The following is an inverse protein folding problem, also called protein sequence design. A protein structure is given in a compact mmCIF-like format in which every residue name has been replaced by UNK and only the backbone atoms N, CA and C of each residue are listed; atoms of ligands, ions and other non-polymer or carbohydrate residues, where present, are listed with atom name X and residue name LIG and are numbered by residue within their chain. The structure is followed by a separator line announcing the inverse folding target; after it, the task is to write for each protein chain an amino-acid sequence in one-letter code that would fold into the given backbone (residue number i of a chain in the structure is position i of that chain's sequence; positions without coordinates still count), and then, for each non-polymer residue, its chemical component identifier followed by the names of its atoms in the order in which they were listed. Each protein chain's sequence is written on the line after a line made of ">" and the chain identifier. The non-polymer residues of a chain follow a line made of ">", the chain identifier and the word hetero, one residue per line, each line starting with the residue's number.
data_IF_711063779264
#
_entry.id   IF_711063779264
#
_cell.length_a   1.000
_cell.length_b   1.000
_cell.length_c   1.000
_cell.angle_alpha   90.00
_cell.angle_beta   90.00
_cell.angle_gamma   90.00
#
_symmetry.space_group_name_H-M   'P 1'
#
loop_
_entity.id
_entity.type
_entity.pdbx_description
1 polymer ?
#
# COMPACT_ATOMS: atom_id res chain seq x y z
N UNK A 1 28.36 5.79 13.37
CA UNK A 1 27.37 5.74 13.74
C UNK A 1 26.24 7.47 13.87
N UNK A 2 25.23 7.19 12.81
CA UNK A 2 24.67 8.62 12.70
C UNK A 2 23.34 8.74 13.75
N UNK A 3 23.81 9.52 14.56
CA UNK A 3 22.90 10.26 15.80
C UNK A 3 21.51 10.45 14.85
N UNK A 4 20.63 10.12 15.15
CA UNK A 4 19.48 10.13 14.71
C UNK A 4 18.31 10.90 15.74
N UNK A 5 18.12 12.11 15.66
CA UNK A 5 17.44 12.91 16.63
C UNK A 5 15.81 12.94 16.12
N UNK A 6 15.34 12.59 16.10
CA UNK A 6 13.47 12.59 15.42
C UNK A 6 14.16 12.82 14.22
N UNK A 7 12.74 13.22 13.20
CA UNK A 7 12.66 13.07 11.63
C UNK A 7 14.80 14.26 11.09
N UNK A 8 15.55 14.40 12.01
CA UNK A 8 16.55 15.03 11.50
C UNK A 8 17.83 14.01 11.72
N UNK A 9 18.79 14.69 10.64
CA UNK A 9 20.43 14.04 10.69
C UNK A 9 21.89 14.73 10.57
N UNK A 10 22.69 14.16 10.78
CA UNK A 10 23.92 15.54 10.70
C UNK A 10 24.53 14.83 9.35
N UNK A 11 24.90 16.04 8.33
CA UNK A 11 24.82 15.59 7.10
C UNK A 11 26.48 16.95 6.78
N UNK A 12 27.77 16.30 6.82
CA UNK A 12 28.60 17.35 6.58
C UNK A 12 28.34 19.02 7.50
N UNK A 13 28.22 18.33 8.79
CA UNK A 13 27.95 19.37 9.72
C UNK A 13 26.64 20.23 10.20
N UNK A 14 26.05 19.86 8.82
CA UNK A 14 24.49 20.71 9.27
C UNK A 14 23.58 19.37 9.33
N UNK A 15 22.22 19.86 10.13
CA UNK A 15 20.93 19.47 10.51
C UNK A 15 20.35 19.07 9.41
N UNK A 16 20.20 18.37 8.81
CA UNK A 16 19.11 17.80 7.54
C UNK A 16 18.08 17.35 8.37
N UNK A 17 16.70 18.08 7.75
CA UNK A 17 15.28 16.94 8.25
C UNK A 17 15.08 16.68 6.99
N UNK A 18 14.34 15.18 7.31
CA UNK A 18 13.78 14.81 6.79
C UNK A 18 11.96 14.40 7.00
N UNK A 19 11.38 15.21 6.86
CA UNK A 19 10.08 15.13 7.30
C UNK A 19 9.29 15.43 6.17
N UNK A 20 7.96 14.54 5.49
CA UNK A 20 7.40 14.85 4.18
C UNK A 20 7.47 15.90 3.81
N UNK A 21 6.90 17.11 4.56
CA UNK A 21 7.25 18.40 3.68
C UNK A 21 8.49 18.89 3.75
N UNK A 22 9.85 18.50 3.90
CA UNK A 22 11.10 18.89 3.19
C UNK A 22 11.29 18.24 2.13
N UNK A 23 10.89 16.45 2.60
CA UNK A 23 10.84 15.80 1.12
C UNK A 23 10.27 16.12 0.08
N UNK A 24 9.18 16.53 0.10
CA UNK A 24 7.98 17.23 -0.59
C UNK A 24 8.44 18.41 -1.37
N UNK A 25 9.04 19.05 -0.72
CA UNK A 25 9.73 20.51 -1.42
C UNK A 25 11.11 19.93 -2.39
N UNK A 26 12.05 19.28 -1.66
CA UNK A 26 13.13 18.88 -2.30
C UNK A 26 12.74 18.12 -3.78
N UNK A 27 12.02 17.17 -3.85
CA UNK A 27 11.70 16.68 -5.07
C UNK A 27 10.10 17.18 -5.72
N UNK A 28 10.03 18.53 -5.20
CA UNK A 28 9.09 19.38 -6.22
C UNK A 28 7.85 18.32 -6.31
N UNK A 29 7.31 17.95 -5.06
CA UNK A 29 6.17 17.16 -5.46
C UNK A 29 4.82 18.23 -4.78
N UNK A 30 3.91 18.13 -6.04
CA UNK A 30 2.82 18.98 -6.05
C UNK A 30 1.92 18.33 -4.31
N UNK A 31 1.73 19.27 -3.86
CA UNK A 31 0.47 19.24 -2.28
C UNK A 31 -0.60 18.61 -3.65
N UNK A 32 -0.80 17.62 -3.57
CA UNK A 32 -2.54 17.25 -3.97
C UNK A 32 -3.67 17.21 -2.76
N UNK A 33 -4.30 18.34 -2.83
CA UNK A 33 -5.16 18.65 -2.03
C UNK A 33 -6.27 18.22 -1.76
N UNK A 34 -6.12 16.75 -2.37
CA UNK A 34 -7.37 15.23 -1.92
C UNK A 34 -6.96 15.14 -0.35
N UNK A 35 -7.83 14.53 0.35
CA UNK A 35 -7.56 13.63 1.19
C UNK A 35 -7.22 12.33 1.00
N UNK A 36 -6.04 11.56 1.70
CA UNK A 36 -5.81 10.22 1.29
C UNK A 36 -6.82 9.33 1.60
N UNK A 37 -7.77 9.04 0.88
CA UNK A 37 -8.72 8.42 1.27
C UNK A 37 -8.45 6.48 0.97
N UNK A 38 -7.53 5.96 0.99
CA UNK A 38 -6.66 4.85 1.19
C UNK A 38 -6.62 4.32 2.63
N UNK A 39 -6.22 5.98 3.18
CA UNK A 39 -5.70 5.82 4.52
C UNK A 39 -6.57 5.44 5.67
N UNK A 40 -8.00 6.37 5.49
CA UNK A 40 -9.17 6.78 5.98
C UNK A 40 -9.71 5.09 5.05
N UNK A 41 -9.97 4.51 4.35
CA UNK A 41 -10.50 3.26 4.11
C UNK A 41 -9.77 2.23 5.21
N UNK A 42 -8.23 2.01 4.45
CA UNK A 42 -7.47 1.06 5.31
C UNK A 42 -7.53 0.96 7.09
N UNK A 43 -7.63 2.03 7.40
CA UNK A 43 -7.81 2.81 9.39
C UNK A 43 -9.06 1.77 9.38
N UNK A 44 -10.22 2.12 8.50
CA UNK A 44 -11.30 1.66 8.80
C UNK A 44 -11.78 0.20 9.26
N UNK A 45 -13.42 -0.66 9.57
CA UNK A 45 -13.45 -1.50 9.38
C UNK A 45 -13.48 -2.34 7.94
N UNK A 46 -12.74 -2.97 7.32
CA UNK A 46 -12.26 -3.45 6.07
C UNK A 46 -12.93 -4.72 5.83
N UNK A 47 -13.70 -4.77 5.40
CA UNK A 47 -14.83 -6.26 4.84
C UNK A 47 -14.10 -6.49 3.60
N UNK A 48 -13.17 -7.83 3.87
CA UNK A 48 -12.15 -8.60 3.17
C UNK A 48 -12.84 -9.40 1.96
N UNK A 49 -13.96 -10.18 2.27
CA UNK A 49 -14.77 -10.97 1.79
C UNK A 49 -15.63 -10.21 0.66
N UNK A 50 -15.81 -9.06 0.82
CA UNK A 50 -16.33 -7.73 -0.31
C UNK A 50 -15.32 -7.43 -1.05
N UNK A 51 -13.93 -6.93 -0.32
CA UNK A 51 -13.34 -6.68 -1.28
C UNK A 51 -12.61 -7.54 -2.03
N UNK A 52 -12.04 -8.75 -2.06
CA UNK A 52 -11.66 -9.81 -3.08
C UNK A 52 -12.87 -9.90 -4.54
N UNK A 53 -14.43 -10.16 -3.58
CA UNK A 53 -15.08 -10.04 -4.98
C UNK A 53 -15.44 -9.03 -5.66
N UNK A 54 -14.51 -8.08 -5.59
CA UNK A 54 -14.44 -6.92 -6.67
C UNK A 54 -13.43 -7.78 -7.22
N UNK A 55 -12.30 -7.98 -7.10
CA UNK A 55 -10.96 -8.21 -8.24
C UNK A 55 -11.10 -9.84 -8.14
N UNK A 56 -11.37 -10.65 -7.62
CA UNK A 56 -10.89 -12.06 -7.85
C UNK A 56 -12.15 -12.62 -8.31
N UNK A 57 -11.80 -14.17 -9.11
CA UNK A 57 -12.33 -14.89 -9.72
C UNK A 57 -13.81 -15.58 -8.47
N UNK A 58 -14.94 -15.85 -9.32
CA UNK A 58 -15.98 -16.29 -7.95
C UNK A 58 -15.58 -17.45 -7.17
N UNK A 59 -15.70 -17.94 -6.16
CA UNK A 59 -14.81 -18.46 -5.17
C UNK A 59 -13.54 -18.50 -4.90
N UNK A 60 -13.49 -17.65 -4.81
CA UNK A 60 -11.70 -16.82 -4.42
C UNK A 60 -12.29 -17.13 -2.71
N UNK A 61 -11.27 -17.41 -2.34
CA UNK A 61 -11.03 -17.82 -1.00
C UNK A 61 -9.69 -17.02 -0.06
N UNK A 62 -10.04 -16.65 1.33
CA UNK A 62 -9.07 -16.12 2.01
C UNK A 62 -8.15 -17.33 2.99
N UNK A 63 -6.79 -17.32 2.75
CA UNK A 63 -6.48 -18.03 3.87
C UNK A 63 -6.16 -17.47 5.10
N UNK A 64 -6.91 -18.18 6.23
CA UNK A 64 -7.05 -17.80 7.66
C UNK A 64 -5.93 -18.12 8.18
N UNK A 65 -5.81 -17.00 9.43
CA UNK A 65 -5.09 -17.14 10.58
C UNK A 65 -6.01 -16.93 11.80
N UNK A 66 -5.95 -17.97 13.01
CA UNK A 66 -6.73 -17.46 13.85
C UNK A 66 -8.06 -16.90 13.67
N UNK A 67 -8.73 -17.35 12.61
CA UNK A 67 -9.81 -16.81 12.19
C UNK A 67 -9.70 -15.05 11.54
N UNK A 68 -8.63 -14.80 11.31
CA UNK A 68 -8.08 -13.41 10.43
C UNK A 68 -8.02 -13.59 9.31
N UNK A 69 -7.98 -13.03 8.02
CA UNK A 69 -7.71 -13.48 6.69
C UNK A 69 -6.35 -12.85 6.96
N UNK A 70 -5.50 -13.59 5.95
CA UNK A 70 -4.11 -13.59 5.88
C UNK A 70 -3.40 -13.26 4.49
N UNK A 71 -3.96 -14.02 3.13
CA UNK A 71 -3.56 -14.13 1.93
C UNK A 71 -4.42 -15.03 1.08
N UNK A 72 -4.51 -14.88 -0.19
CA UNK A 72 -5.19 -15.78 -1.22
C UNK A 72 -4.08 -15.43 -2.05
N UNK A 73 -4.01 -16.51 -3.19
CA UNK A 73 -3.12 -16.77 -4.33
C UNK A 73 -3.28 -15.50 -5.47
N UNK A 74 -2.26 -15.17 -5.77
CA UNK A 74 -2.24 -14.13 -7.07
C UNK A 74 -3.12 -14.88 -8.07
N UNK A 75 -3.10 -16.49 -8.30
CA UNK A 75 -4.20 -16.94 -9.38
C UNK A 75 -5.22 -16.82 -9.26
N UNK A 76 -6.19 -16.09 -8.11
CA UNK A 76 -7.23 -15.93 -7.65
C UNK A 76 -7.83 -14.67 -8.31
N UNK A 77 -6.85 -13.66 -8.48
CA UNK A 77 -7.12 -12.25 -8.88
C UNK A 77 -8.16 -12.12 -10.44
N UNK A 78 -8.47 -11.44 -10.66
CA UNK A 78 -8.44 -11.10 -12.42
C UNK A 78 -8.22 -10.48 -13.16
N UNK A 79 -7.42 -10.44 -14.10
CA UNK A 79 -6.22 -10.29 -15.10
C UNK A 79 -6.09 -8.65 -15.10
N UNK A 80 -7.13 -7.81 -14.58
CA UNK A 80 -6.84 -6.12 -14.20
C UNK A 80 -6.29 -5.87 -12.99
N UNK A 81 -6.51 -6.79 -12.36
CA UNK A 81 -6.25 -6.81 -10.93
C UNK A 81 -5.17 -7.81 -10.30
N UNK A 82 -4.41 -8.43 -11.62
CA UNK A 82 -3.28 -9.23 -11.53
C UNK A 82 -2.23 -7.79 -11.28
N UNK A 83 -2.45 -7.42 -12.91
CA UNK A 83 -1.88 -6.43 -13.10
C UNK A 83 -1.63 -5.33 -12.47
N UNK A 84 -2.69 -4.52 -11.51
CA UNK A 84 -2.55 -3.81 -10.04
C UNK A 84 -1.37 -4.41 -8.84
N UNK A 85 -2.15 -5.25 -8.75
CA UNK A 85 -0.67 -6.50 -7.72
C UNK A 85 0.52 -6.72 -8.49
N UNK A 86 0.94 -7.00 -9.60
CA UNK A 86 2.39 -6.41 -9.91
C UNK A 86 3.06 -5.13 -9.79
N UNK A 87 2.51 -4.14 -10.04
CA UNK A 87 2.77 -2.82 -9.74
C UNK A 87 3.02 -2.29 -8.29
N UNK A 88 1.83 -2.75 -7.56
CA UNK A 88 1.77 -3.02 -5.96
C UNK A 88 3.43 -3.59 -5.34
N UNK A 89 3.53 -4.98 -5.89
CA UNK A 89 4.01 -5.72 -5.41
C UNK A 89 6.03 -5.52 -5.85
N UNK A 90 6.09 -4.82 -6.65
CA UNK A 90 7.07 -4.47 -7.24
C UNK A 90 7.76 -2.77 -7.03
N UNK A 91 6.70 -1.79 -6.48
CA UNK A 91 6.62 -0.26 -6.77
C UNK A 91 6.71 -0.04 -5.49
N UNK A 92 5.28 0.05 -4.92
CA UNK A 92 4.41 0.31 -3.60
C UNK A 92 4.90 -0.81 -2.16
N UNK A 93 4.84 -1.63 -2.42
CA UNK A 93 4.61 -2.50 -1.46
C UNK A 93 5.90 -3.97 -1.72
N UNK A 94 7.08 -3.44 -1.75
CA UNK A 94 7.77 -4.75 -2.44
C UNK A 94 8.18 -6.31 -1.56
N UNK A 95 7.61 -7.11 -2.45
CA UNK A 95 8.52 -8.88 -1.68
C UNK A 95 9.03 -9.31 -2.77
N UNK A 96 9.43 -10.26 -2.52
CA UNK A 96 10.17 -11.35 -3.02
C UNK A 96 9.18 -12.26 -3.43
N UNK A 97 8.04 -12.83 -2.54
CA UNK A 97 6.87 -13.65 -2.53
C UNK A 97 5.37 -13.18 -3.33
N UNK A 98 5.94 -13.75 -4.84
CA UNK A 98 4.47 -13.02 -5.68
C UNK A 98 3.14 -13.58 -5.85
N UNK A 99 3.67 -15.15 -5.21
CA UNK A 99 2.61 -16.29 -5.51
C UNK A 99 1.10 -15.57 -4.62
N UNK A 100 1.48 -15.42 -3.28
CA UNK A 100 0.55 -15.00 -2.04
C UNK A 100 0.16 -13.54 -2.34
N UNK A 101 -0.98 -13.04 -2.60
CA UNK A 101 -1.69 -11.69 -2.27
C UNK A 101 -1.64 -11.36 -0.51
N UNK A 102 -0.89 -10.59 -0.12
CA UNK A 102 -1.30 -10.68 1.39
C UNK A 102 -2.74 -9.63 1.11
N UNK A 103 -3.34 -9.79 2.98
CA UNK A 103 -4.34 -8.47 2.71
C UNK A 103 -3.74 -6.87 3.10
N UNK A 104 -2.56 -6.37 3.18
CA UNK A 104 -2.06 -5.64 2.61
C UNK A 104 -2.55 -4.77 1.50
N UNK A 105 -1.70 -6.05 0.69
CA UNK A 105 -1.75 -6.09 -1.01
C UNK A 105 -2.68 -5.87 -1.31
N UNK A 106 -3.54 -6.69 -1.08
CA UNK A 106 -4.97 -7.13 -1.13
C UNK A 106 -5.80 -5.26 -1.10
N UNK A 107 -5.80 -4.69 -0.34
CA UNK A 107 -6.43 -3.45 0.46
C UNK A 107 -6.05 -2.48 -0.68
N UNK A 108 -4.79 -2.46 -1.35
CA UNK A 108 -4.44 -1.52 -2.09
C UNK A 108 -4.84 -1.52 -3.22
N UNK A 109 -4.50 -3.05 -3.73
CA UNK A 109 -5.59 -3.21 -5.21
C UNK A 109 -6.87 -2.95 -4.95
N UNK A 110 -7.33 -3.25 -4.36
CA UNK A 110 -8.72 -3.13 -4.27
C UNK A 110 -9.03 -1.32 -4.14
N UNK A 111 -8.38 -0.52 -3.54
CA UNK A 111 -8.43 0.98 -3.38
C UNK A 111 -7.60 1.62 -4.51
N UNK A 112 -6.87 0.95 -6.05
CA UNK A 112 -6.67 1.39 -6.80
C UNK A 112 -7.85 0.84 -8.07
N UNK A 113 -8.16 -0.17 -8.05
CA UNK A 113 -9.29 -0.91 -8.59
C UNK A 113 -10.58 0.20 -8.47
N UNK A 114 -10.88 0.57 -7.00
CA UNK A 114 -12.03 1.82 -7.06
C UNK A 114 -11.80 2.77 -7.13
N UNK A 115 -10.59 3.01 -7.64
CA UNK A 115 -9.69 4.56 -7.89
C UNK A 115 -10.15 5.77 -6.82
N UNK A 116 -9.49 5.32 -5.54
CA UNK A 116 -9.60 6.10 -4.69
C UNK A 116 -8.26 6.78 -4.83
N UNK A 117 -8.00 8.33 -4.04
CA UNK A 117 -6.91 8.54 -3.40
C UNK A 117 -5.58 8.58 -2.84
N UNK A 118 -4.51 7.93 -3.29
CA UNK A 118 -3.29 7.27 -2.77
C UNK A 118 -2.40 8.46 -2.11
N UNK A 119 -1.31 8.38 -1.35
CA UNK A 119 -0.53 9.32 -0.92
C UNK A 119 0.24 8.46 -1.28
N UNK A 120 1.12 8.48 -1.89
CA UNK A 120 2.49 6.99 -2.13
C UNK A 120 3.75 7.62 -1.60
N UNK A 121 3.84 9.16 -0.95
CA UNK A 121 4.58 9.51 -0.70
C UNK A 121 5.53 11.04 -1.09
#
# INVERSE_FOLDING_TARGET
>A
MVEHIGSRVMVREKMVSFTSTVIKAYYIILDIPETDEYVTYASGIVDYDADISGFCYQGSVWKLTNGKPVHFKASQLLTPARAWYYFVLTNVLPSGHAIDVTKERAIMVYAIIQGMFIDIG
#
